data_IF_910353888879
#
_entry.id   IF_910353888879
#
_cell.length_a   1.000
_cell.length_b   1.000
_cell.length_c   1.000
_cell.angle_alpha   90.00
_cell.angle_beta   90.00
_cell.angle_gamma   90.00
#
_symmetry.space_group_name_H-M   'P 1'
#
loop_
_entity.id
_entity.type
_entity.pdbx_description
1 polymer ?
#
# COMPACT_ATOMS: atom_id res chain seq x y z
N UNK A 1 9.91 -17.97 -22.23
CA UNK A 1 10.46 -16.47 -22.06
C UNK A 1 9.77 -15.24 -23.20
N UNK A 2 10.08 -15.77 -23.98
CA UNK A 2 9.74 -15.20 -25.63
C UNK A 2 8.03 -14.59 -25.29
N UNK A 3 7.15 -15.38 -24.83
CA UNK A 3 5.58 -14.31 -24.74
C UNK A 3 5.81 -13.70 -23.66
N UNK A 4 6.11 -14.07 -22.25
CA UNK A 4 6.35 -13.15 -21.26
C UNK A 4 6.92 -11.59 -21.91
N UNK A 5 8.21 -11.74 -22.70
CA UNK A 5 8.70 -10.40 -22.62
C UNK A 5 8.15 -9.89 -23.88
N UNK A 6 7.28 -10.41 -24.37
CA UNK A 6 6.16 -10.02 -25.35
C UNK A 6 5.27 -8.88 -25.13
N UNK A 7 3.90 -9.77 -24.01
CA UNK A 7 3.33 -9.27 -22.71
C UNK A 7 3.98 -8.27 -22.29
N UNK A 8 5.14 -8.57 -21.40
CA UNK A 8 5.70 -7.26 -20.99
C UNK A 8 5.95 -5.81 -21.49
N UNK A 9 6.27 -6.20 -22.67
CA UNK A 9 6.73 -4.90 -23.66
C UNK A 9 5.29 -3.98 -23.96
N UNK A 10 4.35 -5.08 -24.08
CA UNK A 10 2.80 -4.24 -24.50
C UNK A 10 2.11 -3.96 -23.16
N UNK A 11 2.79 -4.40 -21.95
CA UNK A 11 1.57 -3.69 -20.85
C UNK A 11 2.47 -2.43 -20.37
N UNK A 12 4.10 -2.57 -20.88
CA UNK A 12 4.27 -0.84 -20.75
C UNK A 12 4.16 -0.10 -22.07
N UNK A 13 3.84 -0.84 -22.98
CA UNK A 13 3.64 0.26 -24.32
C UNK A 13 1.89 1.11 -24.52
N UNK A 14 1.14 -0.48 -23.81
CA UNK A 14 -0.08 0.18 -24.38
C UNK A 14 -1.06 -0.01 -22.86
N UNK A 15 -1.63 1.00 -22.91
CA UNK A 15 -2.44 1.81 -21.84
C UNK A 15 -3.90 0.83 -21.21
N UNK A 16 -4.29 0.41 -22.84
CA UNK A 16 -5.02 -0.66 -22.58
C UNK A 16 -4.92 -2.53 -22.27
N UNK A 17 -3.65 -2.62 -22.52
CA UNK A 17 -3.52 -3.84 -22.24
C UNK A 17 -2.77 -4.42 -20.67
N UNK A 18 -3.41 -5.47 -20.30
CA UNK A 18 -2.57 -6.06 -19.03
C UNK A 18 -2.38 -7.36 -19.04
N UNK A 19 -1.17 -7.30 -17.90
CA UNK A 19 -0.71 -8.96 -18.35
C UNK A 19 -1.11 -9.07 -16.86
N UNK A 20 -1.56 -10.91 -16.90
CA UNK A 20 -1.42 -11.65 -15.84
C UNK A 20 -0.65 -12.62 -16.15
N UNK A 21 0.22 -13.12 -14.64
CA UNK A 21 1.44 -13.81 -14.83
C UNK A 21 0.11 -15.02 -13.31
N UNK A 22 0.18 -16.10 -13.88
CA UNK A 22 -0.22 -16.77 -12.95
C UNK A 22 0.54 -18.18 -12.53
N UNK A 23 1.21 -18.13 -11.45
CA UNK A 23 2.63 -19.31 -11.47
C UNK A 23 1.89 -19.86 -10.58
N UNK A 24 0.88 -21.08 -10.81
CA UNK A 24 0.71 -22.73 -10.14
C UNK A 24 2.19 -23.10 -9.63
N UNK A 25 2.55 -22.70 -8.11
CA UNK A 25 3.23 -24.11 -8.08
C UNK A 25 2.36 -24.93 -7.72
N UNK A 26 2.61 -26.24 -9.02
CA UNK A 26 2.25 -28.11 -8.64
C UNK A 26 3.25 -28.29 -7.28
N UNK A 27 3.30 -28.56 -6.05
CA UNK A 27 4.11 -29.38 -5.13
C UNK A 27 5.15 -30.07 -5.88
N UNK A 28 4.73 -31.12 -6.64
CA UNK A 28 5.07 -32.44 -7.30
C UNK A 28 6.05 -32.22 -8.50
N UNK A 29 6.39 -30.60 -9.17
CA UNK A 29 7.01 -30.18 -9.44
C UNK A 29 8.53 -29.48 -9.34
N UNK A 30 9.53 -30.33 -9.13
CA UNK A 30 10.78 -29.50 -8.61
C UNK A 30 11.21 -28.49 -9.87
N UNK A 31 10.95 -27.48 -9.37
CA UNK A 31 11.46 -26.10 -9.51
C UNK A 31 13.04 -26.32 -10.05
N UNK A 32 13.57 -25.67 -11.15
CA UNK A 32 14.33 -26.00 -11.37
C UNK A 32 15.25 -24.57 -10.89
N UNK A 33 16.65 -24.46 -10.29
CA UNK A 33 16.76 -22.82 -9.87
C UNK A 33 16.87 -22.04 -11.11
N UNK A 34 17.12 -21.92 -12.25
CA UNK A 34 16.73 -20.81 -13.47
C UNK A 34 15.59 -20.58 -13.23
N UNK A 35 14.40 -21.48 -12.84
CA UNK A 35 13.33 -21.08 -12.94
C UNK A 35 12.65 -20.17 -11.97
N UNK A 36 13.19 -20.57 -10.69
CA UNK A 36 13.06 -19.81 -9.70
C UNK A 36 13.70 -18.53 -9.80
N UNK A 37 14.73 -18.70 -9.93
CA UNK A 37 15.50 -16.96 -10.72
C UNK A 37 14.68 -15.91 -11.12
N UNK A 38 13.78 -16.68 -12.36
CA UNK A 38 12.75 -16.14 -13.33
C UNK A 38 11.49 -15.79 -12.42
N UNK A 39 11.54 -16.62 -11.87
CA UNK A 39 10.11 -16.40 -11.60
C UNK A 39 10.26 -14.95 -10.22
N UNK A 40 11.43 -15.19 -9.58
CA UNK A 40 11.47 -13.97 -8.53
C UNK A 40 11.38 -12.15 -9.28
N UNK A 41 12.76 -12.93 -10.89
CA UNK A 41 13.01 -11.36 -11.58
C UNK A 41 10.82 -11.17 -11.64
N UNK A 42 10.30 -11.92 -12.38
CA UNK A 42 8.85 -11.26 -12.23
C UNK A 42 8.01 -10.49 -11.22
N UNK A 43 8.47 -11.06 -9.92
CA UNK A 43 7.96 -10.54 -8.94
C UNK A 43 8.78 -9.30 -8.37
N UNK A 44 10.25 -8.92 -8.99
CA UNK A 44 10.34 -7.82 -8.79
C UNK A 44 10.19 -6.67 -9.56
N UNK A 45 9.72 -6.89 -11.07
CA UNK A 45 9.12 -6.36 -12.01
C UNK A 45 7.97 -6.00 -12.29
N UNK A 46 7.22 -5.73 -10.75
CA UNK A 46 5.82 -5.39 -10.84
C UNK A 46 5.53 -3.85 -11.57
N UNK A 47 4.88 -3.95 -12.81
CA UNK A 47 3.97 -2.42 -12.75
C UNK A 47 2.17 -2.52 -12.30
N UNK A 48 1.73 -1.53 -12.75
CA UNK A 48 0.42 -1.13 -12.61
C UNK A 48 -0.66 -1.89 -13.52
N UNK A 49 0.12 -2.13 -14.53
CA UNK A 49 -0.20 -3.15 -15.06
C UNK A 49 -0.38 -4.62 -15.56
N UNK A 50 0.86 -4.83 -14.45
CA UNK A 50 1.21 -6.22 -14.41
C UNK A 50 1.38 -6.83 -13.32
N UNK A 51 -0.27 -8.04 -12.94
CA UNK A 51 -0.76 -8.63 -11.98
C UNK A 51 0.44 -10.05 -12.16
N UNK A 52 0.68 -10.13 -11.00
CA UNK A 52 1.46 -11.80 -10.25
C UNK A 52 0.99 -12.17 -9.57
N UNK A 53 0.44 -13.64 -9.60
CA UNK A 53 -0.58 -14.19 -8.61
C UNK A 53 0.15 -15.49 -8.41
N UNK A 54 -0.22 -16.43 -7.33
CA UNK A 54 0.06 -17.62 -6.81
C UNK A 54 -0.89 -18.47 -6.48
N UNK A 55 -2.21 -18.00 -6.70
CA UNK A 55 -3.33 -18.98 -6.87
C UNK A 55 -3.37 -20.32 -7.01
N UNK A 56 -3.83 -21.05 -6.41
CA UNK A 56 -3.31 -22.35 -5.30
C UNK A 56 -4.29 -23.56 -6.65
N UNK A 57 -5.57 -22.55 -7.42
CA UNK A 57 -6.49 -23.13 -8.11
C UNK A 57 -6.96 -22.02 -9.10
N UNK A 58 -7.64 -22.43 -10.20
CA UNK A 58 -8.02 -21.91 -11.30
C UNK A 58 -9.21 -21.04 -10.94
N UNK A 59 -10.57 -21.47 -10.29
CA UNK A 59 -11.15 -20.36 -9.30
C UNK A 59 -10.76 -19.24 -8.66
N UNK A 60 -9.82 -19.16 -7.52
CA UNK A 60 -8.88 -18.31 -7.06
C UNK A 60 -8.56 -17.21 -7.78
N UNK A 61 -7.78 -17.90 -9.35
CA UNK A 61 -7.45 -16.93 -10.27
C UNK A 61 -8.59 -16.23 -10.49
N UNK A 62 -9.84 -16.41 -11.43
CA UNK A 62 -10.85 -15.94 -11.93
C UNK A 62 -11.32 -14.88 -10.79
N UNK A 63 -11.32 -15.35 -9.63
CA UNK A 63 -11.74 -14.04 -8.78
C UNK A 63 -10.75 -12.91 -8.21
N UNK A 64 -9.64 -13.64 -8.67
CA UNK A 64 -8.44 -12.52 -8.26
C UNK A 64 -8.49 -10.90 -9.48
N UNK A 65 -8.41 -12.23 -11.03
CA UNK A 65 -9.05 -11.24 -11.84
C UNK A 65 -9.82 -10.50 -12.32
N UNK A 66 -10.70 -11.01 -11.27
CA UNK A 66 -12.19 -10.46 -11.46
C UNK A 66 -11.93 -8.80 -10.75
N UNK A 67 -11.80 -9.14 -9.36
CA UNK A 67 -11.40 -8.16 -8.28
C UNK A 67 -10.47 -6.85 -9.38
N UNK A 68 -9.26 -7.16 -9.74
CA UNK A 68 -8.33 -6.43 -10.52
C UNK A 68 -9.07 -5.67 -11.99
N UNK A 69 -9.41 -6.32 -12.46
CA UNK A 69 -10.41 -5.98 -13.85
C UNK A 69 -11.28 -5.08 -13.35
N UNK A 70 -12.44 -5.37 -12.31
CA UNK A 70 -13.14 -4.47 -11.88
C UNK A 70 -13.19 -2.90 -11.19
N UNK A 71 -11.64 -3.26 -11.20
CA UNK A 71 -10.82 -2.06 -10.18
C UNK A 71 -10.23 -1.37 -11.57
N UNK A 72 -9.88 -2.10 -12.75
CA UNK A 72 -9.99 -1.26 -13.91
C UNK A 72 -10.39 -0.06 -14.57
N UNK A 73 -12.19 -0.35 -14.07
CA UNK A 73 -13.02 0.73 -15.29
C UNK A 73 -12.48 1.98 -14.48
N UNK A 74 -11.64 2.71 -15.41
CA UNK A 74 -11.72 4.03 -14.25
C UNK A 74 -13.48 4.96 -14.10
N UNK A 75 -13.24 4.80 -12.58
CA UNK A 75 -14.81 4.53 -11.96
C UNK A 75 -14.50 6.34 -12.17
N UNK A 76 -15.14 7.02 -13.15
CA UNK A 76 -15.59 8.50 -12.96
C UNK A 76 -15.91 8.67 -11.57
N UNK A 77 -15.58 9.90 -10.86
CA UNK A 77 -16.22 9.96 -9.72
C UNK A 77 -15.43 9.34 -8.62
N UNK A 78 -14.68 10.21 -7.45
CA UNK A 78 -14.58 9.89 -6.46
C UNK A 78 -15.60 9.04 -5.63
N UNK A 79 -15.58 8.01 -5.25
CA UNK A 79 -16.30 7.61 -4.19
C UNK A 79 -16.96 8.72 -3.23
N UNK A 80 -17.39 8.89 -2.63
CA UNK A 80 -17.55 9.93 -1.17
C UNK A 80 -16.77 9.03 -0.23
N UNK A 81 -15.49 9.83 -0.27
CA UNK A 81 -14.92 8.53 0.94
C UNK A 81 -15.50 9.22 2.20
N UNK A 82 -15.67 7.82 2.84
CA UNK A 82 -16.80 8.22 4.44
C UNK A 82 -15.63 9.18 4.97
N UNK A 83 -14.23 8.92 5.05
CA UNK A 83 -13.39 9.60 5.57
C UNK A 83 -12.19 10.40 5.10
N UNK A 84 -11.80 11.63 5.25
CA UNK A 84 -10.98 12.55 4.90
C UNK A 84 -9.45 11.62 4.96
N UNK A 85 -9.10 11.72 6.20
CA UNK A 85 -7.80 10.88 6.55
C UNK A 85 -8.14 9.96 7.54
N UNK A 86 -7.27 8.56 7.27
CA UNK A 86 -7.48 7.56 8.53
C UNK A 86 -5.93 7.61 8.86
N UNK A 87 -5.91 7.60 10.50
CA UNK A 87 -4.35 7.70 10.90
C UNK A 87 -4.50 6.78 11.69
N UNK A 88 -2.77 6.35 11.22
CA UNK A 88 -2.98 4.60 11.83
C UNK A 88 -1.00 4.96 12.86
N UNK A 89 -1.11 4.48 13.85
CA UNK A 89 0.00 4.93 14.69
C UNK A 89 0.03 3.59 15.92
N UNK A 90 1.28 3.66 16.44
CA UNK A 90 1.42 2.33 17.30
C UNK A 90 1.41 3.11 18.95
N UNK A 91 0.56 2.27 19.35
CA UNK A 91 0.46 2.74 21.66
C UNK A 91 1.71 3.67 22.12
N UNK A 92 3.25 2.87 21.74
CA UNK A 92 3.97 3.77 22.11
C UNK A 92 4.42 5.31 21.50
N UNK A 93 3.64 5.64 20.59
CA UNK A 93 3.74 6.66 19.99
C UNK A 93 2.61 7.79 20.02
N UNK A 94 1.78 6.98 20.69
CA UNK A 94 0.66 7.86 21.01
C UNK A 94 0.72 9.33 21.72
N UNK A 95 1.30 9.65 22.66
CA UNK A 95 1.82 11.12 22.78
C UNK A 95 2.28 12.15 21.45
N UNK A 96 2.54 11.62 20.71
CA UNK A 96 3.28 12.20 19.37
C UNK A 96 2.41 12.53 18.52
N UNK A 97 1.92 11.29 18.60
CA UNK A 97 0.46 10.96 17.46
C UNK A 97 -0.24 11.85 17.73
N UNK A 98 -0.92 12.01 19.06
CA UNK A 98 -2.04 12.91 19.25
C UNK A 98 -1.59 14.21 19.18
N UNK A 99 -0.25 14.76 19.32
CA UNK A 99 0.04 16.18 19.12
C UNK A 99 -0.15 16.75 17.95
N UNK A 100 0.51 15.81 17.32
CA UNK A 100 0.11 15.88 15.10
C UNK A 100 -1.37 15.74 14.96
N UNK A 101 -1.98 14.70 15.66
CA UNK A 101 -3.40 14.68 14.97
C UNK A 101 -4.90 15.83 15.59
N UNK A 102 -4.60 16.57 16.80
CA UNK A 102 -4.84 17.58 17.43
C UNK A 102 -4.59 18.43 16.56
N UNK A 103 -3.51 19.19 15.92
CA UNK A 103 -3.31 19.82 15.34
C UNK A 103 -4.00 19.96 13.94
N UNK A 104 -3.94 18.28 13.29
CA UNK A 104 -4.51 18.42 12.22
C UNK A 104 -6.14 18.34 11.87
N UNK A 105 -6.89 17.66 13.39
CA UNK A 105 -8.21 18.09 13.52
C UNK A 105 -9.02 19.29 13.36
N UNK A 106 -8.44 20.76 13.81
CA UNK A 106 -9.03 21.73 13.36
C UNK A 106 -8.73 22.12 11.95
N UNK A 107 -8.54 21.35 11.27
CA UNK A 107 -8.54 21.47 9.40
C UNK A 107 -9.04 20.42 8.99
N UNK A 108 -9.06 19.55 9.20
CA UNK A 108 -9.70 18.42 8.43
C UNK A 108 -10.10 17.04 9.40
N UNK A 109 -11.03 17.06 9.27
CA UNK A 109 -12.00 15.47 9.80
C UNK A 109 -11.08 14.05 9.79
N UNK A 110 -10.30 13.46 11.32
CA UNK A 110 -9.73 12.38 11.17
C UNK A 110 -10.35 11.72 11.77
N UNK A 111 -9.96 9.77 10.89
CA UNK A 111 -9.91 8.58 11.89
C UNK A 111 -8.73 8.12 12.55
N UNK A 112 -8.77 7.90 13.77
CA UNK A 112 -7.40 7.12 13.71
C UNK A 112 -7.59 5.84 14.64
N UNK A 113 -6.32 4.95 14.36
CA UNK A 113 -6.06 3.56 14.61
C UNK A 113 -5.15 3.59 15.51
N UNK A 114 -5.10 3.22 16.82
CA UNK A 114 -3.82 2.44 17.62
C UNK A 114 -3.66 1.24 17.26
N UNK A 115 -2.46 0.95 17.26
CA UNK A 115 -2.02 -0.60 17.29
C UNK A 115 -1.44 -0.88 18.80
N UNK A 116 -1.93 -1.85 19.35
CA UNK A 116 -1.60 -2.40 20.52
C UNK A 116 -0.55 -2.99 20.07
N UNK A 117 0.96 -3.73 20.79
CA UNK A 117 1.82 -4.71 20.40
C UNK A 117 0.39 -5.78 20.89
N UNK A 118 0.84 -6.92 20.12
CA UNK A 118 0.33 -7.93 20.08
C UNK A 118 -1.15 -8.90 19.70
N UNK A 119 -1.72 -8.25 19.10
CA UNK A 119 -2.93 -7.75 18.56
C UNK A 119 -2.97 -7.05 16.65
N UNK A 120 -1.81 -7.18 16.18
CA UNK A 120 -1.50 -7.00 14.97
C UNK A 120 -2.43 -7.70 13.53
N UNK A 121 -3.02 -8.50 13.73
CA UNK A 121 -4.12 -9.36 13.39
C UNK A 121 -5.54 -9.15 13.00
N UNK A 122 -5.68 -8.51 14.69
CA UNK A 122 -7.28 -7.53 14.11
C UNK A 122 -7.35 -6.19 13.76
N UNK A 123 -6.18 -5.72 13.70
CA UNK A 123 -6.42 -4.22 13.07
C UNK A 123 -6.21 -3.77 11.70
N UNK A 124 -5.52 -5.47 11.27
CA UNK A 124 -5.36 -5.58 9.96
C UNK A 124 -6.63 -5.26 9.02
N UNK A 125 -7.84 -6.14 9.45
CA UNK A 125 -8.93 -6.19 8.91
C UNK A 125 -9.69 -4.73 8.90
N UNK A 126 -9.52 -4.16 9.98
CA UNK A 126 -10.10 -2.64 10.76
C UNK A 126 -9.15 -1.94 9.07
N UNK A 127 -7.79 -2.14 9.05
CA UNK A 127 -7.37 -1.07 8.39
C UNK A 127 -7.66 -1.09 6.79
N UNK A 128 -7.80 -2.52 6.22
CA UNK A 128 -8.27 -2.75 5.31
C UNK A 128 -9.77 -2.33 4.49
N UNK A 129 -10.51 -2.22 5.51
CA UNK A 129 -11.51 -2.02 5.32
C UNK A 129 -11.73 -0.38 5.32
N UNK A 130 -10.97 -0.22 6.36
CA UNK A 130 -11.19 2.01 6.35
C UNK A 130 -9.97 2.52 5.41
N UNK A 131 -9.18 2.04 5.04
CA UNK A 131 -8.20 2.46 3.76
C UNK A 131 -8.96 3.00 2.70
N UNK A 132 -9.93 1.85 2.21
CA UNK A 132 -10.42 2.55 0.70
C UNK A 132 -11.44 3.29 0.73
N UNK A 133 -11.98 3.40 1.89
CA UNK A 133 -12.97 4.52 2.22
C UNK A 133 -12.42 5.99 2.59
N UNK A 134 -11.23 6.32 2.73
CA UNK A 134 -10.58 6.91 3.30
C UNK A 134 -10.04 7.76 1.78
N UNK A 135 -9.86 9.43 1.90
CA UNK A 135 -9.03 10.06 0.89
C UNK A 135 -7.58 10.17 1.26
N UNK A 136 -6.96 9.89 2.37
CA UNK A 136 -5.74 9.61 2.55
C UNK A 136 -5.40 8.50 3.49
N UNK A 137 -4.41 7.62 3.71
CA UNK A 137 -4.02 7.06 5.20
C UNK A 137 -3.06 7.54 5.35
N UNK A 138 -2.57 7.51 6.66
CA UNK A 138 -1.19 7.95 7.35
C UNK A 138 -1.00 6.50 7.62
N UNK A 139 -0.05 6.22 7.97
CA UNK A 139 0.81 4.93 8.70
C UNK A 139 2.38 5.55 9.33
N UNK A 140 1.82 6.36 10.51
CA UNK A 140 2.77 7.23 11.64
C UNK A 140 3.63 6.15 12.19
N UNK A 141 5.09 6.59 12.50
CA UNK A 141 6.19 6.16 12.93
C UNK A 141 7.15 6.96 13.92
N UNK A 142 7.12 6.80 15.41
CA UNK A 142 8.86 7.40 15.89
C UNK A 142 9.55 6.59 16.77
N UNK A 143 9.20 6.04 17.74
CA UNK A 143 10.01 4.96 18.28
C UNK A 143 10.85 3.35 17.25
N UNK A 144 9.68 2.93 16.44
CA UNK A 144 10.67 2.02 16.01
C UNK A 144 9.69 2.01 14.42
N UNK A 145 10.16 1.70 13.62
CA UNK A 145 9.84 1.18 11.82
C UNK A 145 9.58 -0.28 12.11
N UNK A 146 10.12 -0.98 13.07
CA UNK A 146 10.26 -2.45 12.90
C UNK A 146 8.62 -3.05 12.66
N UNK A 147 7.69 -2.62 13.46
CA UNK A 147 6.22 -2.88 13.20
C UNK A 147 5.60 -2.17 11.81
N UNK A 148 6.39 -0.97 11.73
CA UNK A 148 5.30 0.19 10.63
C UNK A 148 5.55 -0.66 8.85
N UNK A 149 6.62 -0.70 9.07
CA UNK A 149 7.22 -0.88 7.41
C UNK A 149 6.95 -2.31 7.43
N UNK A 150 6.96 -3.45 7.79
CA UNK A 150 6.21 -4.78 7.60
C UNK A 150 4.73 -4.38 7.26
N UNK A 151 3.91 -3.30 8.55
CA UNK A 151 2.54 -3.13 7.91
C UNK A 151 1.80 -2.62 7.03
N UNK A 152 2.69 -1.64 6.68
CA UNK A 152 2.37 -0.92 5.58
C UNK A 152 2.21 -1.61 4.11
N UNK A 153 3.62 -2.35 4.27
CA UNK A 153 3.84 -3.52 2.93
C UNK A 153 2.93 -4.75 2.82
N UNK A 154 2.04 -4.99 3.95
CA UNK A 154 1.03 -6.18 3.98
C UNK A 154 -0.22 -5.14 3.85
N UNK A 155 -0.40 -3.98 4.46
CA UNK A 155 -1.99 -3.51 4.19
C UNK A 155 -2.05 -3.04 2.57
N UNK A 156 -0.73 -2.41 2.10
CA UNK A 156 -0.92 -2.01 0.96
C UNK A 156 -1.24 -3.44 -0.24
N UNK A 157 -0.59 -4.52 -0.01
CA UNK A 157 -0.82 -5.75 -1.11
C UNK A 157 -2.49 -5.85 -0.39
N UNK A 158 -2.96 -5.78 0.12
CA UNK A 158 -4.21 -6.22 0.87
C UNK A 158 -5.47 -5.37 0.14
N UNK A 159 -5.43 -3.87 0.30
CA UNK A 159 -5.94 -3.04 -0.20
C UNK A 159 -5.96 -2.55 -1.60
N UNK A 160 -5.26 -3.36 -2.27
CA UNK A 160 -5.14 -3.55 -3.56
C UNK A 160 -4.05 -2.84 -4.81
N UNK A 161 -2.42 -2.42 -3.70
CA UNK A 161 -1.40 -2.39 -4.01
C UNK A 161 -1.45 -1.05 -5.10
N UNK A 162 -0.88 -1.17 -6.36
CA UNK A 162 -1.31 -0.60 -7.67
C UNK A 162 -1.83 0.38 -7.92
N UNK A 163 -3.22 -1.03 -7.90
CA UNK A 163 -4.65 -0.43 -8.26
C UNK A 163 -5.39 0.59 -6.67
N UNK A 164 -4.32 0.53 -5.55
CA UNK A 164 -5.35 1.04 -4.69
C UNK A 164 -6.11 2.67 -5.13
N UNK A 165 -7.31 2.96 -4.70
CA UNK A 165 -7.69 4.14 -5.36
C UNK A 165 -7.53 5.27 -4.03
N UNK A 166 -6.73 4.72 -2.99
CA UNK A 166 -6.66 5.69 -1.44
C UNK A 166 -4.89 5.19 -1.75
N UNK A 167 -4.49 6.46 -1.37
CA UNK A 167 -2.87 6.68 -1.42
C UNK A 167 -2.47 6.49 0.15
N UNK A 168 -1.39 6.12 0.47
CA UNK A 168 -0.73 5.83 1.94
C UNK A 168 0.68 6.59 1.53
N UNK A 169 0.42 7.87 3.07
CA UNK A 169 1.64 7.94 3.43
C UNK A 169 1.84 7.76 4.46
N UNK A 170 3.06 7.31 3.69
CA UNK A 170 4.39 6.71 5.06
C UNK A 170 5.38 7.54 5.84
N UNK A 171 4.74 8.18 6.83
CA UNK A 171 5.56 9.21 7.23
C UNK A 171 6.35 8.78 8.92
N UNK A 172 7.45 9.14 8.80
CA UNK A 172 8.12 8.81 10.81
C UNK A 172 8.94 9.94 11.11
N UNK A 173 9.20 9.94 12.02
CA UNK A 173 10.20 11.13 13.05
C UNK A 173 11.83 10.59 12.58
N UNK A 174 12.45 12.09 12.34
CA UNK A 174 13.89 11.59 12.11
C UNK A 174 14.42 11.53 13.42
N UNK A 175 14.03 11.84 14.67
CA UNK A 175 14.49 11.05 15.88
C UNK A 175 13.72 10.20 16.58
N UNK A 176 14.13 8.99 16.49
CA UNK A 176 15.51 8.58 16.53
C UNK A 176 16.47 8.62 15.67
N UNK A 177 17.65 8.92 15.18
CA UNK A 177 18.37 8.87 13.63
C UNK A 177 18.20 8.04 12.47
N UNK A 178 18.00 6.18 13.63
CA UNK A 178 17.84 4.92 12.84
C UNK A 178 16.45 5.33 11.89
N UNK A 179 15.75 6.21 11.99
CA UNK A 179 14.43 6.34 11.29
C UNK A 179 14.75 7.20 9.42
N UNK A 180 15.93 7.37 9.45
CA UNK A 180 16.30 8.35 8.63
C UNK A 180 16.53 7.39 7.18
N UNK A 181 16.71 5.94 7.15
CA UNK A 181 16.62 5.05 6.41
C UNK A 181 15.81 4.40 5.98
N UNK A 182 14.85 4.08 6.56
CA UNK A 182 13.44 3.46 7.00
C UNK A 182 12.24 4.00 5.92
N UNK A 183 12.89 4.06 4.51
CA UNK A 183 11.72 4.52 3.43
C UNK A 183 11.10 3.29 3.00
N UNK A 184 10.10 3.16 2.51
CA UNK A 184 9.10 2.23 1.52
C UNK A 184 8.59 2.80 0.53
N UNK A 185 9.29 2.29 -0.61
CA UNK A 185 8.52 2.72 -2.15
C UNK A 185 8.07 1.49 -2.56
N UNK A 186 6.95 1.86 -2.75
CA UNK A 186 5.88 1.32 -3.78
C UNK A 186 4.79 2.46 -4.74
N UNK A 187 4.20 1.77 -5.78
CA UNK A 187 2.82 2.84 -6.59
C UNK A 187 2.15 3.19 -5.14
N UNK A 188 1.53 4.49 -5.37
CA UNK A 188 0.47 5.22 -4.53
C UNK A 188 0.72 4.98 -3.05
N UNK A 189 1.93 4.84 -3.02
CA UNK A 189 2.79 5.37 -1.55
C UNK A 189 3.68 6.40 -1.30
N UNK A 190 3.38 7.29 -0.67
CA UNK A 190 4.15 8.52 -0.48
C UNK A 190 5.05 7.94 0.73
N UNK A 191 6.57 7.95 0.81
CA UNK A 191 7.16 7.65 1.95
C UNK A 191 8.19 9.27 2.39
N UNK A 192 8.09 9.04 3.83
CA UNK A 192 8.97 10.57 4.11
C UNK A 192 9.28 10.48 5.50
N UNK A 193 10.26 11.06 5.85
CA UNK A 193 10.50 11.23 7.17
C UNK A 193 11.10 12.56 7.59
N UNK A 194 10.13 12.93 8.64
CA UNK A 194 10.39 14.41 8.82
C UNK A 194 10.48 14.97 10.26
N UNK A 195 10.56 15.55 10.75
CA UNK A 195 10.78 16.40 11.95
C UNK A 195 9.49 16.33 12.85
N UNK A 196 9.18 16.07 14.14
CA UNK A 196 7.39 16.22 14.22
C UNK A 196 7.08 17.31 14.13
N UNK A 197 7.24 18.39 14.08
CA UNK A 197 6.34 19.27 13.45
C UNK A 197 6.56 19.67 11.85
N UNK A 198 6.92 18.66 11.38
CA UNK A 198 7.12 18.84 9.92
C UNK A 198 6.28 17.85 9.75
N UNK A 199 5.61 16.91 10.55
CA UNK A 199 4.97 15.60 10.09
C UNK A 199 3.26 16.08 9.84
N UNK A 200 3.70 16.70 10.32
CA UNK A 200 1.34 17.74 10.42
C UNK A 200 1.38 18.19 9.25
N UNK A 201 2.53 19.52 8.56
CA UNK A 201 2.77 19.88 7.66
C UNK A 201 2.59 19.38 6.78
N UNK A 202 3.71 17.93 6.07
CA UNK A 202 3.47 17.36 5.27
C UNK A 202 2.10 16.63 5.13
N UNK A 203 1.70 15.66 5.88
CA UNK A 203 0.09 15.32 6.14
C UNK A 203 -0.84 16.31 5.44
N UNK A 204 -0.92 17.36 5.40
CA UNK A 204 -1.76 18.66 4.83
C UNK A 204 -1.48 18.76 3.39
N UNK A 205 0.03 19.05 3.32
CA UNK A 205 0.53 18.94 1.96
C UNK A 205 -0.29 18.39 1.07
N UNK A 206 0.29 16.91 1.23
CA UNK A 206 -0.19 15.43 0.73
C UNK A 206 -1.83 15.63 0.62
N UNK A 207 -2.44 15.82 1.40
CA UNK A 207 -3.72 15.82 1.37
C UNK A 207 -4.74 17.28 0.82
N UNK A 208 -3.69 18.10 0.75
CA UNK A 208 -4.16 19.30 -0.55
C UNK A 208 -3.83 18.52 -1.95
N UNK A 209 -3.02 18.35 -2.21
CA UNK A 209 -2.55 17.79 -3.71
C UNK A 209 -3.70 17.38 -3.97
N UNK A 210 -3.94 15.71 -2.96
CA UNK A 210 -5.33 14.88 -3.55
C UNK A 210 -6.48 15.38 -3.70
N UNK A 211 -6.82 16.74 -2.65
CA UNK A 211 -7.82 17.34 -2.72
C UNK A 211 -8.20 18.17 -4.59
N UNK A 212 -6.78 18.33 -4.80
CA UNK A 212 -6.81 19.28 -6.62
C UNK A 212 -7.09 18.45 -7.71
N UNK A 213 -7.22 16.90 -7.30
CA UNK A 213 -6.87 16.27 -8.28
C UNK A 213 -8.25 15.88 -8.92
#
# INVERSE_FOLDING_TARGET
MLAYQQAHQAAVKRVDFRQFVWFCADETLAVRPAQKTFVNAIRHELTERCTFTSAGNTMQLVEDLRKTIAQAVPQPVSPDKENDIFFVYNQLDWEEANAITDRLSEQIPLEMLTIEPDSEDEYKEITVRNIPKSRLAVVYFKHSADWALPFVKQVWRLVGGAGSTTPILFVGEDDPAHNRMRGFKAPRVISCIQPHLGVSTEVLRVFQQLSRQ
#
